data_IF_208367477019
#
_entry.id   IF_208367477019
#
_cell.length_a   1.000
_cell.length_b   1.000
_cell.length_c   1.000
_cell.angle_alpha   90.00
_cell.angle_beta   90.00
_cell.angle_gamma   90.00
#
_symmetry.space_group_name_H-M   'P 1'
#
loop_
_entity.id
_entity.type
_entity.pdbx_description
1 polymer ?
#
# COMPACT_ATOMS: atom_id res chain seq x y z
N UNK A 1 0.96 3.14 -27.64
CA UNK A 1 1.48 1.95 -27.44
C UNK A 1 3.18 2.79 -26.72
N UNK A 2 3.76 2.10 -25.79
CA UNK A 2 5.04 2.45 -25.28
C UNK A 2 6.33 1.24 -25.96
N UNK A 3 6.82 2.15 -26.74
CA UNK A 3 8.09 0.61 -26.72
C UNK A 3 9.33 1.06 -26.83
N UNK A 4 10.32 0.69 -26.77
CA UNK A 4 12.02 -0.01 -25.43
C UNK A 4 11.62 -0.08 -24.31
N UNK A 5 10.47 -0.35 -23.82
CA UNK A 5 10.30 -0.91 -22.05
C UNK A 5 11.28 -1.58 -21.49
N UNK A 6 12.18 -2.83 -21.85
CA UNK A 6 13.37 -3.09 -21.58
C UNK A 6 14.52 -3.09 -22.80
N UNK A 7 15.49 -3.46 -22.46
CA UNK A 7 16.89 -3.07 -23.33
C UNK A 7 17.69 -4.45 -22.62
N UNK A 8 18.65 -4.89 -23.76
CA UNK A 8 19.78 -6.35 -23.62
C UNK A 8 20.83 -5.53 -23.24
N UNK A 9 21.39 -5.92 -21.87
CA UNK A 9 22.78 -5.54 -21.45
C UNK A 9 23.75 -5.56 -22.17
N UNK A 10 23.72 -6.81 -23.13
CA UNK A 10 25.01 -7.11 -24.06
C UNK A 10 24.69 -8.28 -24.89
N UNK A 11 25.25 -8.77 -25.68
CA UNK A 11 25.13 -9.57 -26.79
C UNK A 11 25.54 -11.13 -26.39
N UNK A 12 26.00 -11.30 -25.17
CA UNK A 12 26.54 -12.23 -24.76
C UNK A 12 25.99 -13.26 -23.49
N UNK A 13 25.68 -12.12 -22.79
CA UNK A 13 24.24 -12.37 -21.87
C UNK A 13 23.12 -12.62 -22.44
N UNK A 14 22.69 -11.53 -23.15
CA UNK A 14 21.49 -11.46 -23.70
C UNK A 14 20.34 -11.15 -22.67
N UNK A 15 21.24 -10.86 -21.20
CA UNK A 15 20.10 -10.13 -20.26
C UNK A 15 19.45 -9.56 -20.53
N UNK A 16 17.88 -8.70 -20.50
CA UNK A 16 17.09 -8.22 -20.25
C UNK A 16 17.00 -7.32 -18.95
N UNK A 17 17.11 -5.94 -18.72
CA UNK A 17 16.90 -5.45 -17.84
C UNK A 17 15.50 -4.30 -18.12
N UNK A 18 14.93 -3.83 -17.33
CA UNK A 18 13.65 -2.65 -17.45
C UNK A 18 14.58 -1.54 -17.74
N UNK A 19 14.15 -0.68 -18.99
CA UNK A 19 14.58 0.76 -19.28
C UNK A 19 13.85 1.91 -18.53
N UNK A 20 15.06 1.84 -17.40
CA UNK A 20 14.50 3.18 -16.57
C UNK A 20 14.80 4.94 -17.29
N UNK A 21 15.98 4.82 -18.33
CA UNK A 21 16.74 6.09 -18.63
C UNK A 21 17.60 5.82 -19.94
N UNK A 22 18.35 4.37 -19.58
CA UNK A 22 19.50 4.03 -20.60
C UNK A 22 19.38 4.09 -21.84
N UNK A 23 18.48 3.84 -22.46
CA UNK A 23 18.46 3.39 -23.79
C UNK A 23 16.54 4.49 -24.32
N UNK A 24 16.66 4.70 -25.21
CA UNK A 24 15.32 5.57 -25.79
C UNK A 24 14.21 5.07 -25.69
N UNK A 25 13.00 5.51 -25.09
CA UNK A 25 11.62 5.09 -25.52
C UNK A 25 10.61 5.69 -25.81
N UNK A 26 10.01 5.82 -26.98
CA UNK A 26 9.21 6.22 -27.64
C UNK A 26 7.39 5.61 -27.28
N UNK A 27 6.79 6.29 -27.13
CA UNK A 27 5.32 6.65 -26.74
C UNK A 27 4.57 7.17 -27.98
N UNK A 28 3.76 6.29 -28.70
CA UNK A 28 3.01 6.08 -29.55
C UNK A 28 1.88 6.52 -29.40
N UNK A 29 0.87 7.85 -29.73
CA UNK A 29 -0.14 8.00 -29.37
C UNK A 29 -1.03 6.87 -30.52
N UNK A 30 -2.58 6.59 -30.12
CA UNK A 30 -3.38 5.89 -30.66
C UNK A 30 -2.77 5.26 -32.00
N UNK A 31 -1.82 3.82 -31.38
CA UNK A 31 -1.66 2.88 -32.28
C UNK A 31 -2.76 1.60 -32.68
N UNK A 32 -3.50 1.75 -31.86
CA UNK A 32 -4.92 0.71 -32.09
C UNK A 32 -5.74 1.30 -30.92
N UNK A 33 -7.14 0.55 -31.48
CA UNK A 33 -8.04 1.10 -30.38
C UNK A 33 -7.78 0.49 -28.99
N UNK A 34 -7.70 1.65 -28.51
CA UNK A 34 -8.02 1.29 -26.84
C UNK A 34 -9.15 0.20 -26.23
N UNK A 35 -8.48 -0.59 -25.85
CA UNK A 35 -9.28 -1.39 -24.40
C UNK A 35 -10.32 -1.06 -23.88
N UNK A 36 -9.94 0.15 -22.94
CA UNK A 36 -10.26 1.27 -22.22
C UNK A 36 -10.09 2.56 -22.72
N UNK A 37 -11.17 3.45 -22.37
CA UNK A 37 -10.72 4.74 -22.08
C UNK A 37 -9.93 4.97 -21.37
N UNK A 38 -9.30 6.45 -22.04
CA UNK A 38 -7.81 7.33 -21.59
C UNK A 38 -8.33 8.03 -20.12
N UNK A 39 -9.50 7.98 -19.91
CA UNK A 39 -9.98 8.91 -18.34
C UNK A 39 -9.90 7.80 -17.41
N UNK A 40 -10.64 6.53 -17.78
CA UNK A 40 -10.85 4.81 -16.88
C UNK A 40 -9.43 4.63 -16.66
N UNK A 41 -8.56 4.63 -17.64
CA UNK A 41 -7.03 4.29 -17.50
C UNK A 41 -6.12 4.28 -16.66
N UNK A 42 -6.07 6.37 -16.86
CA UNK A 42 -5.71 7.66 -15.51
C UNK A 42 -6.70 7.24 -14.25
N UNK A 43 -8.09 7.38 -14.24
CA UNK A 43 -8.33 7.27 -13.17
C UNK A 43 -7.45 5.66 -11.97
N UNK A 44 -7.63 4.88 -12.63
CA UNK A 44 -7.17 3.88 -12.03
C UNK A 44 -5.64 3.89 -11.92
N UNK A 45 -4.94 4.51 -12.31
CA UNK A 45 -3.18 5.35 -12.93
C UNK A 45 -3.34 6.16 -11.37
N UNK A 46 -4.24 6.61 -11.09
CA UNK A 46 -4.56 7.73 -9.92
C UNK A 46 -4.59 6.75 -7.91
N UNK A 47 -5.60 5.28 -8.33
CA UNK A 47 -5.78 4.77 -7.33
C UNK A 47 -4.27 4.07 -7.23
N UNK A 48 -4.01 3.62 -8.10
CA UNK A 48 -2.49 2.89 -8.05
C UNK A 48 -1.49 3.48 -7.82
N UNK A 49 -1.21 4.83 -7.83
CA UNK A 49 -0.41 5.77 -7.18
C UNK A 49 -0.32 6.27 -5.59
N UNK A 50 -2.00 6.14 -5.45
CA UNK A 50 -2.63 6.51 -4.14
C UNK A 50 -2.46 5.51 -3.28
N UNK A 51 -2.57 4.25 -3.64
CA UNK A 51 -2.29 2.87 -3.34
C UNK A 51 -0.58 2.55 -3.15
N UNK A 52 0.04 2.94 -3.95
CA UNK A 52 1.85 2.57 -4.10
C UNK A 52 2.65 3.75 -2.93
N UNK A 53 1.92 4.63 -2.89
CA UNK A 53 2.65 5.85 -1.83
C UNK A 53 3.31 5.36 -0.36
N UNK A 54 2.39 4.46 0.42
CA UNK A 54 2.58 4.01 1.62
C UNK A 54 4.30 3.07 1.82
N UNK A 55 4.54 2.84 0.80
CA UNK A 55 6.07 1.78 0.58
C UNK A 55 7.16 2.39 0.76
N UNK A 56 7.28 3.76 0.29
CA UNK A 56 8.53 4.72 0.32
C UNK A 56 8.97 5.99 1.07
N UNK A 57 7.76 5.96 1.91
CA UNK A 57 7.89 7.25 2.84
C UNK A 57 8.99 6.82 4.23
N UNK A 58 9.46 7.42 5.03
CA UNK A 58 10.47 8.02 5.88
C UNK A 58 9.29 7.53 6.69
N UNK A 59 10.44 7.17 7.63
CA UNK A 59 10.09 6.50 9.38
C UNK A 59 9.31 7.49 10.30
N UNK A 60 8.85 8.30 9.97
CA UNK A 60 8.01 9.58 10.70
C UNK A 60 6.88 9.54 10.15
N UNK A 61 6.26 8.90 9.16
CA UNK A 61 4.74 9.07 8.57
C UNK A 61 4.39 8.05 8.57
N UNK A 62 2.94 8.38 9.23
CA UNK A 62 2.43 6.98 9.39
C UNK A 62 1.61 5.94 8.44
N UNK A 63 2.14 5.51 8.09
CA UNK A 63 1.83 4.29 6.44
C UNK A 63 0.53 4.41 6.42
N UNK A 64 -0.28 4.82 5.45
CA UNK A 64 -1.91 5.02 5.01
C UNK A 64 -1.80 3.38 4.58
N UNK A 65 -2.62 2.81 5.29
CA UNK A 65 -2.31 0.98 4.82
C UNK A 65 -4.29 0.77 4.50
N UNK A 66 -4.23 0.65 3.26
CA UNK A 66 -5.82 -0.19 2.96
C UNK A 66 -5.79 -1.54 2.78
N UNK A 67 -6.64 -2.03 3.14
CA UNK A 67 -6.67 -3.10 3.21
C UNK A 67 -7.92 -3.28 4.08
N UNK A 68 -9.23 -4.27 3.33
CA UNK A 68 -10.24 -4.75 3.48
C UNK A 68 -10.29 -6.32 4.15
N UNK A 69 -9.27 -6.53 4.79
CA UNK A 69 -9.11 -7.98 5.55
C UNK A 69 -10.41 -8.26 6.93
N UNK A 70 -11.21 -7.25 7.34
CA UNK A 70 -12.19 -7.33 8.34
C UNK A 70 -12.71 -5.72 8.26
N UNK A 71 -14.31 -6.18 8.41
CA UNK A 71 -15.06 -5.05 8.27
C UNK A 71 -14.63 -3.58 8.83
N UNK A 72 -13.22 -3.16 9.51
CA UNK A 72 -13.38 -2.34 10.32
C UNK A 72 -11.70 -2.04 10.15
N UNK A 73 -11.00 -2.72 9.58
CA UNK A 73 -9.78 -2.43 8.51
C UNK A 73 -9.57 -1.62 8.31
N UNK A 74 -8.21 -0.92 9.05
CA UNK A 74 -8.30 0.72 8.26
C UNK A 74 -9.03 1.46 8.26
N UNK A 75 -10.32 1.64 9.38
CA UNK A 75 -11.47 2.55 9.43
C UNK A 75 -11.11 3.00 10.76
N UNK A 76 -10.86 2.12 11.87
CA UNK A 76 -11.21 3.17 13.20
C UNK A 76 -9.52 3.62 13.56
N UNK A 77 -10.38 4.55 13.87
CA UNK A 77 -9.35 5.46 14.58
C UNK A 77 -8.98 5.34 16.03
N UNK A 78 -8.05 5.81 16.78
CA UNK A 78 -7.77 5.98 18.67
C UNK A 78 -8.66 7.32 18.61
N UNK A 79 -9.45 7.89 19.32
CA UNK A 79 -9.96 8.77 20.10
C UNK A 79 -8.78 9.61 20.81
N UNK A 80 -8.21 9.01 21.18
CA UNK A 80 -6.86 10.08 22.16
C UNK A 80 -5.45 9.80 21.41
N UNK A 81 -4.57 8.90 20.26
CA UNK A 81 -3.65 9.58 19.86
C UNK A 81 -4.03 9.49 18.17
N UNK A 82 -4.94 9.26 17.62
CA UNK A 82 -5.57 9.64 16.33
C UNK A 82 -4.87 8.05 15.71
N UNK A 83 -4.29 7.51 15.73
CA UNK A 83 -3.37 6.23 15.31
C UNK A 83 -4.52 5.31 15.24
N UNK A 84 -4.90 3.97 14.14
CA UNK A 84 -5.38 3.20 13.53
C UNK A 84 -5.20 2.12 14.89
N UNK A 85 -6.81 1.73 14.92
CA UNK A 85 -7.15 0.52 15.92
C UNK A 85 -6.75 -1.23 14.95
N UNK A 86 -6.37 -1.80 15.52
CA UNK A 86 -6.08 -3.46 14.49
C UNK A 86 -6.96 -4.10 15.45
N UNK A 87 -7.38 -5.09 14.80
CA UNK A 87 -8.03 -6.38 15.32
C UNK A 87 -6.90 -7.64 15.91
N UNK A 88 -7.30 -7.83 17.10
CA UNK A 88 -6.37 -9.16 17.48
C UNK A 88 -7.70 -9.81 18.42
N UNK A 89 -7.14 -11.23 18.44
CA UNK A 89 -7.17 -11.94 19.10
C UNK A 89 -7.44 -12.18 20.41
N UNK A 90 -7.97 -12.09 21.71
CA UNK A 90 -7.88 -12.09 23.18
C UNK A 90 -8.24 -13.15 23.85
N UNK A 91 -7.63 -13.79 24.28
CA UNK A 91 -8.17 -14.68 25.30
C UNK A 91 -7.98 -16.09 24.33
N UNK A 92 -7.56 -15.99 23.64
CA UNK A 92 -6.82 -17.59 22.50
C UNK A 92 -6.70 -18.53 23.65
N UNK A 93 -7.31 -19.65 22.92
CA UNK A 93 -7.51 -21.26 23.71
C UNK A 93 -8.48 -20.91 25.07
N UNK A 94 -8.62 -20.25 25.30
CA UNK A 94 -10.15 -20.08 26.30
C UNK A 94 -11.43 -19.91 26.27
N UNK A 95 -12.21 -20.46 26.51
CA UNK A 95 -13.92 -20.53 26.24
C UNK A 95 -14.44 -19.32 25.73
N UNK A 96 -14.00 -18.05 26.70
CA UNK A 96 -14.23 -16.26 26.44
C UNK A 96 -13.06 -15.86 25.58
N UNK A 97 -12.75 -16.78 24.25
CA UNK A 97 -12.08 -15.48 23.37
C UNK A 97 -12.64 -14.84 22.64
N UNK A 98 -12.13 -13.89 22.24
CA UNK A 98 -13.15 -12.85 21.45
C UNK A 98 -12.08 -11.85 20.59
N UNK A 99 -12.67 -11.45 19.36
CA UNK A 99 -11.70 -10.72 18.55
C UNK A 99 -12.14 -9.34 19.84
N UNK A 100 -11.39 -8.28 19.44
CA UNK A 100 -11.31 -6.99 19.65
C UNK A 100 -10.16 -6.10 18.51
N UNK A 101 -10.46 -4.91 18.39
CA UNK A 101 -10.13 -3.73 18.08
C UNK A 101 -9.33 -2.73 19.21
N UNK A 102 -7.69 -2.67 18.86
CA UNK A 102 -7.15 -2.19 19.85
C UNK A 102 -6.25 -0.97 19.49
N UNK A 103 -5.86 0.20 19.88
CA UNK A 103 -5.00 0.92 19.50
C UNK A 103 -3.39 0.50 19.40
N UNK A 104 -2.99 0.54 17.75
CA UNK A 104 -1.40 0.11 17.15
C UNK A 104 -0.57 0.84 18.01
N UNK A 105 -0.39 2.23 18.86
CA UNK A 105 0.26 2.57 19.67
C UNK A 105 0.23 1.93 20.81
N UNK A 106 -0.37 1.86 21.91
CA UNK A 106 -1.02 0.80 22.82
C UNK A 106 -0.33 -0.41 22.84
N UNK A 107 -0.75 -1.06 22.08
CA UNK A 107 -0.40 -2.46 21.18
C UNK A 107 1.10 -2.60 21.59
N UNK A 108 2.16 -1.58 20.44
CA UNK A 108 3.49 -1.58 20.23
C UNK A 108 4.08 -0.92 20.93
N UNK A 109 4.11 0.04 21.76
CA UNK A 109 4.76 0.79 22.54
C UNK A 109 4.24 1.17 24.48
N UNK A 110 2.93 0.37 24.48
CA UNK A 110 2.56 -0.07 25.85
C UNK A 110 1.71 1.35 25.84
N UNK A 111 1.20 1.35 27.29
CA UNK A 111 0.34 2.31 28.00
C UNK A 111 1.00 3.74 27.82
N UNK A 112 2.34 4.04 27.83
CA UNK A 112 2.89 4.93 27.50
C UNK A 112 2.76 5.84 26.66
N UNK A 113 2.48 4.94 25.22
CA UNK A 113 2.02 6.12 24.30
C UNK A 113 1.14 6.11 23.71
N UNK A 114 0.00 5.55 24.85
CA UNK A 114 -1.39 6.34 24.88
C UNK A 114 -2.16 5.58 26.21
N UNK A 115 -1.99 6.53 26.82
CA UNK A 115 -2.40 6.78 28.31
C UNK A 115 -4.03 5.80 28.51
N UNK A 116 -4.74 6.89 27.81
CA UNK A 116 -5.91 6.95 27.68
C UNK A 116 -6.80 5.74 26.82
N UNK A 117 -5.73 4.93 26.15
CA UNK A 117 -6.92 3.78 25.14
C UNK A 117 -7.04 2.89 25.97
N UNK A 118 -8.03 2.55 26.18
CA UNK A 118 -8.80 1.63 26.86
C UNK A 118 -8.20 -0.01 25.84
N UNK A 119 -7.17 -0.88 26.86
CA UNK A 119 -6.91 -1.96 26.46
C UNK A 119 -8.09 -2.92 25.91
#
# INVERSE_FOLDING_TARGET
>A
MLQGKTFTLDHISKRRLANFGEEDQFYIRNHHEPIISREVFESAQKILKRRGKPRRIDSNITREKYTRKFAFSCMIKCGFCGRTLTRRHWNSGKNYSKNIWQCVSATKGGKKTCPHSKV
#
